data_IF_978218834289
#
_entry.id   IF_978218834289
#
_cell.length_a   1.000
_cell.length_b   1.000
_cell.length_c   1.000
_cell.angle_alpha   90.00
_cell.angle_beta   90.00
_cell.angle_gamma   90.00
#
_symmetry.space_group_name_H-M   'P 1'
#
loop_
_entity.id
_entity.type
_entity.pdbx_description
1 polymer ?
#
# COMPACT_ATOMS: atom_id res chain seq x y z
N UNK A 1 8.73 -2.03 -0.22
CA UNK A 1 7.06 -1.91 -0.31
C UNK A 1 6.72 -1.95 1.52
N UNK A 2 7.45 -2.22 2.35
CA UNK A 2 7.21 -2.23 3.71
C UNK A 2 7.15 -1.19 4.42
N UNK A 3 8.28 -0.13 3.55
CA UNK A 3 8.62 1.20 4.39
C UNK A 3 8.07 2.03 3.65
N UNK A 4 7.80 3.44 4.30
CA UNK A 4 7.59 4.99 3.86
C UNK A 4 7.49 4.90 2.36
N UNK A 5 6.86 5.72 1.88
CA UNK A 5 7.05 6.47 0.27
C UNK A 5 8.29 6.80 -0.40
N UNK A 6 9.12 7.66 1.11
CA UNK A 6 10.25 8.26 0.74
C UNK A 6 11.29 7.35 1.00
N UNK A 7 11.26 6.73 2.12
CA UNK A 7 12.33 5.42 2.07
C UNK A 7 12.18 4.67 0.87
N UNK A 8 10.99 4.40 0.61
CA UNK A 8 10.84 3.24 -0.60
C UNK A 8 11.60 3.91 -1.99
N UNK A 9 11.15 5.24 -2.04
CA UNK A 9 11.32 5.78 -3.16
C UNK A 9 13.05 6.02 -3.71
N UNK A 10 14.09 6.46 -2.40
CA UNK A 10 15.22 6.10 -2.75
C UNK A 10 15.67 4.56 -3.31
N UNK A 11 15.39 3.89 -2.66
CA UNK A 11 15.50 2.49 -2.82
C UNK A 11 15.48 1.87 -4.43
N UNK A 12 13.87 2.37 -4.99
CA UNK A 12 13.61 2.18 -5.91
C UNK A 12 14.61 2.96 -7.19
N UNK A 13 15.15 3.84 -6.66
CA UNK A 13 15.74 4.65 -7.57
C UNK A 13 17.20 4.39 -7.54
N UNK A 14 18.08 3.64 -6.16
CA UNK A 14 18.91 3.01 -6.60
C UNK A 14 18.83 1.98 -7.46
N UNK A 15 18.16 1.42 -7.61
CA UNK A 15 17.87 -0.53 -8.04
C UNK A 15 17.48 0.16 -9.72
N UNK A 16 17.06 1.55 -10.19
CA UNK A 16 16.92 1.76 -11.44
C UNK A 16 15.23 1.08 -11.73
N UNK A 17 14.45 1.41 -10.61
CA UNK A 17 12.75 0.34 -10.85
C UNK A 17 12.17 1.99 -11.86
N UNK A 18 11.43 1.53 -12.89
CA UNK A 18 10.15 2.35 -13.71
C UNK A 18 9.01 2.13 -13.17
N UNK A 19 8.97 1.07 -13.18
CA UNK A 19 7.73 0.90 -12.68
C UNK A 19 7.37 -0.51 -11.70
N UNK A 20 6.20 -0.33 -10.90
CA UNK A 20 6.06 -1.12 -9.63
C UNK A 20 4.72 -1.42 -10.17
N UNK A 21 4.18 -3.15 -10.14
CA UNK A 21 3.01 -3.58 -10.10
C UNK A 21 2.51 -4.16 -8.24
N UNK A 22 1.37 -3.81 -8.37
CA UNK A 22 0.31 -4.29 -7.23
C UNK A 22 -0.44 -4.94 -7.34
N UNK A 23 -0.64 -6.01 -6.85
CA UNK A 23 -2.16 -7.26 -6.91
C UNK A 23 -3.23 -6.96 -6.01
N UNK A 24 -4.45 -6.20 -6.15
CA UNK A 24 -4.98 -5.56 -5.04
C UNK A 24 -6.39 -6.04 -5.07
N UNK A 25 -7.04 -7.48 -4.15
CA UNK A 25 -8.26 -8.20 -4.38
C UNK A 25 -9.76 -6.94 -3.92
N UNK A 26 -9.67 -6.02 -3.26
CA UNK A 26 -10.57 -5.13 -3.11
C UNK A 26 -11.96 -5.07 -3.18
N UNK A 27 -11.53 -5.01 -4.28
CA UNK A 27 -13.33 -4.34 -4.99
C UNK A 27 -13.79 -5.83 -5.34
N UNK A 28 -13.06 -6.96 -5.65
CA UNK A 28 -14.24 -7.89 -6.12
C UNK A 28 -14.04 -9.29 -4.97
N UNK A 29 -12.91 -9.09 -4.08
CA UNK A 29 -13.32 -10.01 -2.93
C UNK A 29 -11.87 -11.21 -3.42
N UNK A 30 -10.84 -11.07 -4.41
CA UNK A 30 -9.70 -11.63 -4.70
C UNK A 30 -8.79 -12.21 -3.37
N UNK A 31 -8.92 -12.79 -2.49
CA UNK A 31 -8.34 -13.28 -1.33
C UNK A 31 -6.61 -13.38 -1.55
N UNK A 32 -6.30 -13.83 -2.99
CA UNK A 32 -4.94 -13.70 -3.25
C UNK A 32 -3.83 -12.86 -3.73
N UNK A 33 -4.02 -11.39 -3.07
CA UNK A 33 -3.82 -10.33 -3.21
C UNK A 33 -2.64 -9.93 -2.00
N UNK A 34 -1.67 -9.00 -2.81
CA UNK A 34 -0.26 -8.90 -2.29
C UNK A 34 -0.74 -8.02 -0.57
N UNK A 35 -1.43 -7.46 -0.36
CA UNK A 35 -2.34 -6.66 1.46
C UNK A 35 -2.02 -8.66 2.04
N UNK A 36 -2.70 -9.81 1.61
CA UNK A 36 -2.74 -11.00 2.38
C UNK A 36 -1.07 -11.46 2.89
N UNK A 37 -0.61 -11.64 1.55
CA UNK A 37 1.17 -11.78 1.75
C UNK A 37 2.21 -10.48 2.59
N UNK A 38 1.19 -9.52 2.40
CA UNK A 38 2.17 -8.33 3.28
C UNK A 38 3.17 -8.45 4.41
N UNK A 39 2.69 -9.85 4.96
CA UNK A 39 3.47 -10.02 6.36
C UNK A 39 4.54 -10.50 5.80
N UNK A 40 4.49 -10.97 5.45
CA UNK A 40 5.75 -12.55 4.35
C UNK A 40 6.99 -11.06 4.05
N UNK A 41 6.66 -10.36 3.40
CA UNK A 41 7.49 -9.30 2.92
C UNK A 41 7.92 -8.26 3.89
N UNK A 42 7.29 -8.19 5.05
CA UNK A 42 7.85 -7.67 5.92
C UNK A 42 8.66 -8.20 6.76
N UNK A 43 8.45 -9.42 7.41
CA UNK A 43 9.46 -10.68 7.76
C UNK A 43 10.88 -10.80 7.03
N UNK A 44 10.87 -10.64 5.77
CA UNK A 44 12.12 -10.70 4.51
C UNK A 44 12.42 -9.56 4.73
N UNK A 45 12.03 -8.35 4.54
CA UNK A 45 12.40 -7.35 4.73
C UNK A 45 13.59 -7.15 5.68
N UNK A 46 12.56 -7.02 7.15
CA UNK A 46 13.29 -7.07 8.31
C UNK A 46 14.60 -8.13 8.64
N UNK A 47 14.39 -8.75 7.99
CA UNK A 47 15.53 -9.66 8.55
C UNK A 47 17.16 -9.36 7.88
N UNK A 48 16.96 -8.54 7.28
CA UNK A 48 18.31 -8.11 6.81
C UNK A 48 19.08 -6.72 7.86
N UNK A 49 20.26 -6.83 7.69
CA UNK A 49 21.15 -5.12 8.46
C UNK A 49 20.12 -4.37 7.79
N UNK A 50 20.43 -3.99 6.56
CA UNK A 50 19.64 -2.62 6.09
C UNK A 50 18.30 -2.48 6.70
N UNK A 51 17.38 -3.42 6.60
CA UNK A 51 16.06 -3.04 7.05
C UNK A 51 15.74 -3.83 8.72
N UNK A 52 16.63 -4.03 9.89
CA UNK A 52 16.48 -4.12 10.92
C UNK A 52 15.78 -2.81 11.72
N UNK A 53 15.59 -1.95 11.06
CA UNK A 53 14.28 -0.93 11.64
C UNK A 53 13.10 -1.43 11.08
N UNK A 54 12.79 -1.98 9.87
CA UNK A 54 11.22 -2.63 9.89
C UNK A 54 11.25 -3.94 11.25
N UNK A 55 10.16 -3.72 11.63
CA UNK A 55 9.60 -4.86 12.79
C UNK A 55 7.92 -5.12 12.39
N UNK A 56 7.68 -6.01 12.65
CA UNK A 56 6.24 -6.92 12.15
C UNK A 56 5.49 -6.39 13.15
N UNK A 57 5.93 -6.09 14.56
CA UNK A 57 5.31 -5.60 15.49
C UNK A 57 4.94 -3.77 14.72
N UNK A 58 5.63 -3.47 14.45
CA UNK A 58 4.81 -2.06 14.32
C UNK A 58 3.91 -2.26 13.34
N UNK A 59 3.42 -3.08 12.71
CA UNK A 59 1.85 -3.16 11.72
C UNK A 59 0.59 -3.75 12.11
N UNK A 60 1.19 -4.00 13.49
CA UNK A 60 -0.19 -4.58 14.76
C UNK A 60 -0.80 -3.38 15.18
N UNK A 61 -2.12 -3.33 15.54
CA UNK A 61 -2.83 -2.24 16.08
C UNK A 61 -2.51 -2.50 17.69
N UNK A 62 -2.97 -1.31 18.50
CA UNK A 62 -2.57 -1.87 19.88
C UNK A 62 -3.44 -2.77 20.48
N UNK A 63 -4.01 -3.80 19.54
CA UNK A 63 -4.97 -4.66 20.35
C UNK A 63 -4.07 -5.87 19.80
N UNK A 64 -3.16 -5.92 19.02
CA UNK A 64 -2.03 -6.74 18.26
C UNK A 64 -3.01 -7.72 16.88
N UNK A 65 -3.81 -6.56 16.32
CA UNK A 65 -4.86 -7.14 15.08
C UNK A 65 -4.02 -6.71 13.92
N UNK A 66 -3.84 -7.14 12.53
CA UNK A 66 -3.77 -6.71 11.56
C UNK A 66 -4.59 -6.31 11.06
N UNK A 67 -4.53 -4.85 10.51
CA UNK A 67 -5.70 -4.26 10.27
C UNK A 67 -5.93 -2.96 9.22
N UNK A 68 -6.61 -2.93 8.47
CA UNK A 68 -6.44 -1.83 7.15
C UNK A 68 -7.19 -0.52 7.65
N UNK A 69 -8.48 -0.44 8.51
CA UNK A 69 -9.26 0.21 8.75
C UNK A 69 -8.99 1.16 9.59
N UNK A 70 -9.41 1.80 10.73
CA UNK A 70 -8.75 3.46 11.18
C UNK A 70 -8.49 3.11 12.18
N UNK A 71 -8.51 1.37 12.98
CA UNK A 71 -7.97 1.47 14.27
C UNK A 71 -6.23 0.55 13.70
N UNK A 72 -6.15 0.37 12.80
CA UNK A 72 -4.52 -0.02 11.67
C UNK A 72 -3.35 0.56 12.68
N UNK A 73 -2.49 0.38 12.29
CA UNK A 73 -1.30 0.84 12.85
C UNK A 73 -0.93 2.31 12.32
N UNK A 74 -0.03 3.29 12.23
CA UNK A 74 0.06 4.69 11.81
C UNK A 74 1.33 3.91 11.14
N UNK A 75 1.92 3.17 11.20
CA UNK A 75 3.05 2.57 10.48
C UNK A 75 2.29 1.42 9.02
N UNK A 76 1.21 0.65 9.23
CA UNK A 76 0.61 0.23 8.29
C UNK A 76 -0.28 1.06 7.08
N UNK A 77 -0.85 2.15 7.39
CA UNK A 77 -1.69 2.93 7.14
C UNK A 77 -0.82 3.93 6.51
N UNK A 78 -0.03 4.45 6.24
CA UNK A 78 1.47 5.13 5.65
C UNK A 78 2.29 4.41 5.36
N UNK A 79 2.71 2.66 4.99
CA UNK A 79 3.21 2.02 3.93
C UNK A 79 3.01 2.25 2.61
N UNK A 80 4.24 2.22 1.67
CA UNK A 80 3.56 2.11 0.20
C UNK A 80 3.13 0.92 0.00
N UNK A 81 3.38 -0.19 0.21
CA UNK A 81 1.59 -1.14 -0.33
C UNK A 81 0.69 -0.87 -0.16
N UNK A 82 0.23 0.05 1.24
CA UNK A 82 -1.35 0.54 1.33
C UNK A 82 -1.61 1.50 0.65
N UNK A 83 -0.68 2.66 0.58
CA UNK A 83 -0.79 3.61 -0.19
C UNK A 83 -1.31 3.05 -1.69
N UNK A 84 -0.17 2.35 -2.58
CA UNK A 84 -0.48 1.86 -4.07
C UNK A 84 -1.95 0.44 -4.08
N UNK A 85 -2.12 0.14 -2.67
CA UNK A 85 -3.32 -0.69 -2.73
C UNK A 85 -4.75 -0.01 -3.21
N UNK A 86 -4.47 0.83 -2.46
CA UNK A 86 -5.91 1.87 -2.02
C UNK A 86 -5.91 3.34 -2.38
N UNK A 87 -4.83 3.26 -3.24
CA UNK A 87 -4.87 4.85 -3.84
C UNK A 87 -6.15 5.31 -5.06
N UNK A 88 -6.52 6.10 -4.67
CA UNK A 88 -8.17 6.67 -4.70
C UNK A 88 -9.66 5.57 -4.51
N UNK A 89 -9.24 4.70 -3.64
CA UNK A 89 -9.78 3.37 -3.35
C UNK A 89 -11.28 4.07 -2.14
N UNK A 90 -11.08 5.09 -1.68
CA UNK A 90 -12.07 6.01 -0.77
C UNK A 90 -13.24 6.27 -0.90
N UNK A 91 -13.18 6.67 -2.26
CA UNK A 91 -14.25 7.11 -3.22
C UNK A 91 -15.11 6.20 -3.77
N UNK A 92 -14.63 5.09 -3.78
CA UNK A 92 -15.30 3.98 -4.88
C UNK A 92 -16.78 3.03 -3.91
N UNK A 93 -17.35 3.29 -4.50
CA UNK A 93 -18.69 2.22 -3.67
C UNK A 93 -18.39 0.32 -4.37
N UNK A 94 -17.78 -0.31 -3.56
CA UNK A 94 -17.35 -2.25 -4.05
C UNK A 94 -18.66 -2.81 -3.86
N UNK A 95 -19.36 -2.88 -2.16
CA UNK A 95 -20.42 -3.28 -2.27
C UNK A 95 -22.13 -2.68 -1.96
N UNK A 96 -23.19 -3.07 -1.92
CA UNK A 96 -24.16 -2.29 -2.16
C UNK A 96 -24.64 -2.74 -0.67
N UNK A 97 -24.85 -1.52 -0.17
CA UNK A 97 -25.27 -1.29 1.61
C UNK A 97 -24.15 -1.17 2.04
N UNK A 98 -22.82 -0.74 1.61
CA UNK A 98 -21.89 -0.86 2.59
C UNK A 98 -21.39 0.91 2.20
N UNK A 99 -20.18 1.37 2.65
CA UNK A 99 -19.61 2.98 2.75
C UNK A 99 -18.76 2.37 1.71
N UNK A 100 -18.31 3.79 1.07
CA UNK A 100 -17.28 4.12 0.51
C UNK A 100 -16.08 3.96 0.70
N UNK A 101 -15.11 2.92 -0.17
CA UNK A 101 -13.59 2.26 0.71
C UNK A 101 -13.63 1.01 1.58
N UNK A 102 -15.12 0.46 1.12
CA UNK A 102 -14.88 -0.89 1.79
C UNK A 102 -14.00 -1.81 0.90
N UNK A 103 -13.60 -2.58 1.48
CA UNK A 103 -12.44 -4.10 1.12
C UNK A 103 -13.38 -4.91 1.16
N UNK A 104 -14.07 -5.60 0.36
CA UNK A 104 -14.63 -6.69 0.25
C UNK A 104 -13.81 -8.46 0.98
N UNK A 105 -12.36 -7.93 0.86
CA UNK A 105 -11.66 -9.56 1.44
C UNK A 105 -11.33 -9.48 2.54
N UNK A 106 -11.14 -7.71 3.05
CA UNK A 106 -10.80 -7.48 4.74
C UNK A 106 -12.58 -7.02 5.63
N UNK A 107 -13.37 -7.26 4.75
CA UNK A 107 -14.57 -6.50 5.44
C UNK A 107 -14.41 -5.40 6.22
N UNK A 108 -13.41 -4.50 5.46
CA UNK A 108 -13.53 -3.46 6.72
C UNK A 108 -13.58 -2.03 5.50
N UNK A 109 -13.64 -0.72 6.21
CA UNK A 109 -13.55 0.28 5.72
C UNK A 109 -12.05 0.99 6.02
N UNK A 110 -11.59 1.28 4.85
CA UNK A 110 -10.52 1.47 4.73
C UNK A 110 -9.97 2.61 6.01
N UNK A 111 -8.69 3.03 6.45
CA UNK A 111 -8.37 3.65 7.36
C UNK A 111 -8.33 5.12 6.46
N UNK A 112 -7.30 5.31 5.84
CA UNK A 112 -7.10 6.59 4.78
C UNK A 112 -7.56 6.76 3.70
N UNK A 113 -8.59 7.75 3.43
CA UNK A 113 -9.09 7.43 2.29
C UNK A 113 -8.87 8.70 1.19
N UNK A 114 -8.68 9.83 1.80
CA UNK A 114 -8.20 10.73 0.63
C UNK A 114 -6.15 11.46 1.23
N UNK A 115 -5.61 10.54 -0.07
CA UNK A 115 -4.10 10.78 0.25
C UNK A 115 -3.45 11.16 -1.50
N UNK A 116 -2.05 11.41 -1.18
CA UNK A 116 -1.64 11.37 -2.79
C UNK A 116 -0.20 10.81 -2.61
N UNK A 117 -0.12 10.45 -4.09
CA UNK A 117 1.44 9.71 -3.94
C UNK A 117 2.13 10.97 -4.41
N UNK A 118 2.90 10.95 -4.03
CA UNK A 118 4.11 11.80 -3.63
C UNK A 118 5.40 11.46 -5.27
N UNK A 119 5.80 10.81 -4.81
CA UNK A 119 6.90 10.01 -5.79
C UNK A 119 6.29 8.91 -7.08
N UNK A 120 5.14 8.11 -6.89
CA UNK A 120 4.52 7.84 -7.66
C UNK A 120 3.49 8.73 -8.41
N UNK A 121 3.39 7.87 -9.80
CA UNK A 121 1.99 8.48 -10.64
C UNK A 121 1.24 6.45 -11.02
N UNK A 122 0.49 6.79 -10.92
CA UNK A 122 -1.00 5.83 -11.43
C UNK A 122 -0.98 5.26 -12.94
N UNK A 123 0.18 4.86 -13.93
CA UNK A 123 0.33 4.49 -15.25
C UNK A 123 -1.17 3.55 -15.47
N UNK A 124 -1.35 2.39 -14.91
CA UNK A 124 -2.32 1.43 -15.39
C UNK A 124 -3.19 0.87 -13.93
N UNK A 125 -4.15 1.07 -14.22
CA UNK A 125 -5.40 -0.22 -13.57
C UNK A 125 -6.17 -0.91 -13.82
N UNK A 126 -6.81 -2.29 -14.15
CA UNK A 126 -7.11 -2.98 -14.15
C UNK A 126 -8.97 -2.64 -14.24
N UNK A 127 -10.17 -2.78 -15.02
CA UNK A 127 -11.50 -2.67 -14.99
C UNK A 127 -11.49 -3.20 -13.40
N UNK A 128 -11.44 -4.28 -13.10
CA UNK A 128 -11.78 -4.58 -11.63
C UNK A 128 -10.69 -4.59 -10.89
N UNK A 129 -9.81 -3.83 -10.83
CA UNK A 129 -8.75 -3.17 -10.21
C UNK A 129 -8.04 -4.35 -9.05
N UNK A 130 -8.19 -5.31 -10.31
CA UNK A 130 -7.12 -6.69 -9.92
C UNK A 130 -4.80 -6.50 -10.20
N UNK A 131 -5.18 -5.96 -10.99
CA UNK A 131 -3.51 -5.36 -10.88
C UNK A 131 -3.22 -3.64 -11.65
N UNK A 132 -3.07 -3.22 -10.52
CA UNK A 132 -2.41 -1.63 -10.27
C UNK A 132 -0.88 -1.57 -10.65
N UNK A 133 -0.60 -0.69 -11.78
CA UNK A 133 0.52 -0.45 -12.04
C UNK A 133 0.77 1.06 -12.02
N UNK A 134 2.02 1.34 -11.58
CA UNK A 134 2.53 3.09 -11.04
C UNK A 134 3.81 2.98 -11.92
N UNK A 135 3.92 4.56 -12.06
CA UNK A 135 5.15 4.96 -12.42
C UNK A 135 5.94 5.58 -11.62
N UNK A 136 6.92 5.13 -11.14
CA UNK A 136 7.86 5.98 -10.59
C UNK A 136 8.32 7.30 -11.35
N UNK A 137 8.08 8.68 -10.36
CA UNK A 137 8.66 9.79 -10.91
C UNK A 137 9.93 9.88 -10.95
N UNK A 138 10.43 10.93 -11.83
CA UNK A 138 11.30 11.35 -12.43
C UNK A 138 11.54 12.11 -10.76
N UNK A 139 13.40 12.33 -10.49
CA UNK A 139 13.47 13.69 -9.96
C UNK A 139 13.02 15.35 -10.21
N UNK A 140 12.42 15.91 -9.36
CA UNK A 140 11.93 17.05 -8.91
C UNK A 140 13.03 17.93 -9.96
N UNK A 141 12.75 18.85 -11.06
CA UNK A 141 13.73 19.40 -12.15
C UNK A 141 14.25 20.58 -10.94
N UNK A 142 14.01 20.81 -10.15
CA UNK A 142 14.67 21.90 -8.67
C UNK A 142 14.95 20.82 -7.65
N UNK A 143 15.13 20.10 -7.21
CA UNK A 143 15.34 19.52 -6.37
C UNK A 143 14.44 19.98 -5.10
N UNK A 144 13.20 20.22 -4.51
CA UNK A 144 12.37 20.82 -4.05
C UNK A 144 11.72 19.30 -2.96
N UNK A 145 12.18 18.01 -3.12
CA UNK A 145 12.12 17.45 -2.15
C UNK A 145 13.22 16.49 -1.74
#
# INVERSE_FOLDING_TARGET
MSSKEEDAYEIMRELDVDYVLVIFGGVIGYSSDDINKFLWMVRIGGSTPEGAHIKEMDYFSKSGEFRVDREGSPTMLNCLMYKLSYYRFGGLYTQHGQVTGFDRVRHAEIGNKDFELDFLEEAYTTEHWIVRIYKVKPLDNRGHK
#
